data_IF_656450548228
#
_entry.id   IF_656450548228
#
_cell.length_a   1.000
_cell.length_b   1.000
_cell.length_c   1.000
_cell.angle_alpha   90.00
_cell.angle_beta   90.00
_cell.angle_gamma   90.00
#
_symmetry.space_group_name_H-M   'P 1'
#
loop_
_entity.id
_entity.type
_entity.pdbx_description
1 polymer ?
#
# COMPACT_ATOMS: atom_id res chain seq x y z
N UNK A 1 7.43 14.32 -13.53
CA UNK A 1 6.84 12.92 -12.69
C UNK A 1 5.55 13.19 -12.23
N UNK A 2 5.05 11.63 -12.20
CA UNK A 2 3.63 11.78 -11.46
C UNK A 2 3.59 11.49 -10.18
N UNK A 3 2.09 11.71 -9.46
CA UNK A 3 2.05 11.46 -8.17
C UNK A 3 1.29 9.96 -7.51
N UNK A 4 1.83 9.69 -6.67
CA UNK A 4 1.46 7.96 -5.87
C UNK A 4 0.91 8.78 -4.47
N UNK A 5 -0.50 8.27 -4.27
CA UNK A 5 -0.74 8.49 -2.78
C UNK A 5 -2.09 7.69 -2.31
N UNK A 6 -2.12 7.52 -0.96
CA UNK A 6 -3.26 6.68 -1.00
C UNK A 6 -3.04 6.55 0.85
N UNK A 7 -3.76 5.20 1.45
CA UNK A 7 -4.02 5.57 2.73
C UNK A 7 -3.70 3.74 2.65
N UNK A 8 -2.76 3.50 3.83
CA UNK A 8 -2.69 2.12 4.61
C UNK A 8 -3.35 1.64 5.40
N UNK A 9 -4.06 0.70 5.95
CA UNK A 9 -4.86 0.60 7.04
C UNK A 9 -4.68 -0.96 7.95
N UNK A 10 -4.91 -1.01 8.86
CA UNK A 10 -5.17 -2.32 9.43
C UNK A 10 -6.62 -2.85 9.78
N UNK A 11 -6.79 -3.98 9.35
CA UNK A 11 -8.33 -4.25 10.19
C UNK A 11 -8.21 -5.52 10.60
N UNK A 12 -8.59 -5.84 11.90
CA UNK A 12 -8.59 -6.65 12.68
C UNK A 12 -10.27 -7.61 12.75
N UNK A 13 -10.30 -8.66 12.30
CA UNK A 13 -11.30 -9.44 12.29
C UNK A 13 -11.51 -10.31 13.57
N UNK A 14 -12.67 -10.11 14.34
CA UNK A 14 -12.22 -11.73 15.01
C UNK A 14 -12.94 -12.54 14.51
N UNK A 15 -12.87 -14.05 14.56
CA UNK A 15 -13.67 -15.37 14.23
C UNK A 15 -13.23 -15.48 12.82
N UNK A 16 -13.52 -16.68 12.18
CA UNK A 16 -13.93 -16.81 10.83
C UNK A 16 -13.70 -15.30 9.36
N UNK A 17 -12.65 -15.37 9.36
CA UNK A 17 -12.48 -14.00 8.90
C UNK A 17 -13.38 -13.90 7.22
N UNK A 18 -14.26 -13.98 6.83
CA UNK A 18 -14.39 -13.80 5.24
C UNK A 18 -13.53 -12.59 4.32
N UNK A 19 -13.28 -12.43 3.56
CA UNK A 19 -12.41 -11.73 2.15
C UNK A 19 -13.42 -10.46 2.49
N UNK A 20 -15.01 -10.65 1.96
CA UNK A 20 -15.33 -9.64 1.69
C UNK A 20 -16.16 -8.98 3.15
N UNK A 21 -15.88 -8.97 4.17
CA UNK A 21 -16.38 -9.22 5.08
C UNK A 21 -15.85 -7.60 5.69
N UNK A 22 -16.44 -6.37 5.53
CA UNK A 22 -16.13 -5.12 5.22
C UNK A 22 -16.29 -4.29 7.10
N UNK A 23 -17.13 -5.03 7.57
CA UNK A 23 -17.51 -4.38 8.84
C UNK A 23 -16.52 -4.74 10.41
N UNK A 24 -15.71 -4.66 9.89
CA UNK A 24 -14.44 -5.22 10.99
C UNK A 24 -13.88 -3.89 10.91
N UNK A 25 -13.39 -3.69 12.39
CA UNK A 25 -12.33 -2.34 12.76
C UNK A 25 -11.35 -2.07 11.77
N UNK A 26 -11.36 -0.59 11.37
CA UNK A 26 -9.85 -0.71 10.95
C UNK A 26 -9.47 0.24 10.96
N UNK A 27 -7.80 0.82 11.25
CA UNK A 27 -7.35 1.42 12.22
C UNK A 27 -6.35 1.95 10.81
N UNK A 28 -5.57 3.41 10.87
CA UNK A 28 -4.61 3.59 10.14
C UNK A 28 -3.49 2.71 10.90
N UNK A 29 -2.50 2.47 9.03
CA UNK A 29 -1.17 1.73 9.15
C UNK A 29 0.27 2.64 9.39
N UNK A 30 0.50 3.28 10.59
CA UNK A 30 1.97 4.32 10.86
C UNK A 30 3.35 3.04 10.70
N UNK A 31 3.87 3.34 10.01
CA UNK A 31 4.99 2.90 9.11
C UNK A 31 5.66 1.82 8.88
N UNK A 32 4.43 1.31 7.84
CA UNK A 32 4.84 0.23 6.73
C UNK A 32 5.70 1.14 5.72
N UNK A 33 6.64 0.23 5.11
CA UNK A 33 7.73 0.60 4.13
C UNK A 33 6.55 0.56 3.05
N UNK A 34 6.27 1.06 1.31
CA UNK A 34 5.17 0.84 0.27
C UNK A 34 6.88 1.16 -0.43
N UNK A 35 7.30 0.31 -1.35
CA UNK A 35 8.55 -0.28 -2.31
C UNK A 35 7.98 0.02 -3.79
N UNK A 36 8.04 1.15 -4.51
CA UNK A 36 7.58 0.76 -5.87
C UNK A 36 8.64 0.51 -6.22
N UNK A 37 8.39 -1.00 -7.33
CA UNK A 37 9.51 -1.54 -8.21
C UNK A 37 9.07 -1.06 -9.81
N UNK A 38 9.60 -0.27 -10.71
CA UNK A 38 9.65 -0.22 -12.12
C UNK A 38 9.37 -1.21 -12.41
N UNK A 39 9.12 -1.75 -13.36
CA UNK A 39 8.91 -3.22 -13.81
C UNK A 39 9.89 -3.59 -15.17
N UNK A 40 10.57 -2.69 -15.73
CA UNK A 40 11.16 -2.19 -17.07
C UNK A 40 12.84 -1.80 -16.34
N UNK A 41 12.93 -1.76 -15.15
CA UNK A 41 13.95 -1.53 -14.95
C UNK A 41 14.61 -1.82 -13.04
N UNK A 42 15.52 -1.48 -12.77
CA UNK A 42 16.45 -2.15 -11.46
C UNK A 42 15.72 -0.70 -10.42
N UNK A 43 15.25 0.19 -11.11
CA UNK A 43 14.82 1.49 -10.25
C UNK A 43 13.63 1.13 -8.90
N UNK A 44 14.12 1.49 -7.97
CA UNK A 44 13.42 1.38 -6.61
C UNK A 44 12.67 2.75 -5.80
N UNK A 45 11.57 3.13 -5.44
CA UNK A 45 11.58 4.14 -4.74
C UNK A 45 10.37 3.36 -3.83
N UNK A 46 10.86 3.87 -2.64
CA UNK A 46 10.58 3.69 -0.99
C UNK A 46 9.62 5.29 -0.64
N UNK A 47 8.87 4.74 0.16
CA UNK A 47 8.49 5.77 1.07
C UNK A 47 7.01 5.24 2.34
N UNK A 48 7.50 5.87 3.50
CA UNK A 48 6.51 5.57 4.49
C UNK A 48 5.46 5.93 4.87
N UNK A 49 4.26 5.28 5.46
CA UNK A 49 3.08 5.80 5.99
C UNK A 49 2.95 6.75 7.19
N UNK A 50 2.68 7.51 7.19
CA UNK A 50 2.64 8.62 8.56
C UNK A 50 1.89 7.83 9.84
N UNK A 51 1.50 9.07 10.72
CA UNK A 51 0.23 8.57 12.03
C UNK A 51 -1.03 8.59 11.42
N UNK A 52 -1.32 9.04 10.15
CA UNK A 52 -2.98 8.74 9.30
C UNK A 52 -2.85 7.88 8.75
N UNK A 53 -1.82 7.00 8.33
CA UNK A 53 -1.60 5.86 7.56
C UNK A 53 -1.38 6.19 6.18
N UNK A 54 -1.12 7.85 5.64
CA UNK A 54 -1.02 8.35 4.83
C UNK A 54 0.19 7.77 3.92
N UNK A 55 0.55 8.19 2.57
CA UNK A 55 1.34 8.16 2.06
C UNK A 55 1.39 8.56 1.02
N UNK A 56 2.71 9.49 0.30
CA UNK A 56 2.83 10.08 -1.06
C UNK A 56 4.04 10.33 -1.43
N UNK A 57 4.13 9.72 -2.56
CA UNK A 57 5.72 9.70 -3.19
C UNK A 57 5.44 10.26 -4.97
N UNK A 58 6.60 10.97 -5.21
CA UNK A 58 6.65 11.34 -7.15
C UNK A 58 7.56 10.04 -7.77
N UNK A 59 6.83 9.90 -8.53
CA UNK A 59 8.02 8.84 -9.38
C UNK A 59 7.46 9.04 -10.91
N UNK A 60 8.59 8.43 -11.22
CA UNK A 60 9.13 8.90 -13.01
C UNK A 60 7.62 7.89 -13.65
N UNK A 61 7.33 8.54 -15.03
CA UNK A 61 6.18 7.82 -15.60
C UNK A 61 6.34 5.94 -15.89
N UNK A 62 5.43 5.15 -15.78
CA UNK A 62 5.99 4.02 -15.70
C UNK A 62 4.99 3.11 -14.71
N UNK A 63 4.69 1.93 -15.00
CA UNK A 63 4.29 0.83 -14.60
C UNK A 63 5.01 0.00 -13.28
N UNK A 64 4.26 0.45 -11.99
CA UNK A 64 5.32 -0.15 -10.62
C UNK A 64 4.85 -1.83 -10.60
N UNK A 65 4.84 -2.47 -9.66
CA UNK A 65 5.02 -2.99 -9.03
C UNK A 65 4.99 -2.68 -7.72
N UNK A 66 3.95 -2.80 -6.44
CA UNK A 66 4.33 -2.36 -5.14
C UNK A 66 4.40 -3.16 -4.15
N UNK A 67 5.27 -3.12 -3.36
CA UNK A 67 5.93 -4.36 -2.02
C UNK A 67 5.73 -3.35 -0.84
N UNK A 68 4.84 -4.02 0.53
CA UNK A 68 4.71 -3.46 1.02
C UNK A 68 5.67 -4.29 2.32
N UNK A 69 5.94 -3.75 2.84
CA UNK A 69 7.14 -3.64 3.95
C UNK A 69 7.13 -3.39 5.45
N UNK A 70 6.70 -4.36 6.22
CA UNK A 70 6.64 -4.08 7.88
C UNK A 70 8.35 -4.04 8.35
N UNK A 71 8.81 -3.44 8.80
CA UNK A 71 10.30 -3.59 9.23
C UNK A 71 10.80 -4.68 7.94
N UNK A 72 11.19 -5.75 8.29
CA UNK A 72 11.87 -6.88 7.48
C UNK A 72 10.83 -7.85 7.00
N UNK A 73 9.68 -7.65 6.91
CA UNK A 73 8.84 -8.41 6.24
C UNK A 73 7.51 -8.03 5.94
N UNK A 74 7.75 -9.08 4.55
CA UNK A 74 6.82 -8.79 3.44
C UNK A 74 4.84 -8.49 3.84
N UNK A 75 4.87 -8.07 3.44
CA UNK A 75 2.79 -7.89 3.72
C UNK A 75 2.43 -8.19 2.80
N UNK A 76 1.63 -8.81 2.22
CA UNK A 76 0.26 -9.08 1.57
C UNK A 76 -1.03 -8.11 2.06
N UNK A 77 -1.23 -6.95 1.27
CA UNK A 77 -2.17 -6.32 1.43
C UNK A 77 -2.66 -6.03 0.36
N UNK A 78 -4.86 -6.53 0.70
CA UNK A 78 -5.64 -6.22 -0.65
C UNK A 78 -5.36 -4.36 -0.99
N UNK A 79 -5.35 -4.02 -2.38
CA UNK A 79 -5.08 -3.49 -2.65
C UNK A 79 -4.17 -3.43 -4.37
N UNK A 80 -3.94 -2.66 -5.11
CA UNK A 80 -3.75 -2.62 -6.72
C UNK A 80 -2.03 -3.14 -6.25
N UNK A 81 -1.68 -4.36 -6.69
CA UNK A 81 -0.36 -4.99 -7.17
C UNK A 81 0.54 -4.10 -7.89
N UNK A 82 -0.12 -3.92 -9.00
CA UNK A 82 0.47 -3.12 -10.19
C UNK A 82 -0.25 -1.34 -9.87
N UNK A 83 0.82 -0.42 -10.17
CA UNK A 83 -0.05 1.19 -10.21
C UNK A 83 0.76 1.58 -11.86
N UNK A 84 0.32 2.34 -12.50
CA UNK A 84 0.83 3.14 -13.62
C UNK A 84 0.45 4.48 -13.56
N UNK A 85 1.89 4.95 -13.56
CA UNK A 85 2.11 6.64 -13.13
C UNK A 85 2.38 7.11 -14.66
N UNK A 86 1.62 8.52 -14.78
CA UNK A 86 1.92 9.34 -15.74
C UNK A 86 1.70 10.68 -15.26
N UNK A 87 2.89 10.99 -16.46
CA UNK A 87 3.24 12.11 -15.87
C UNK A 87 2.59 13.31 -15.42
N UNK A 88 2.62 14.26 -14.71
CA UNK A 88 1.44 15.34 -14.52
C UNK A 88 0.46 14.72 -13.18
N UNK A 89 -0.06 13.18 -13.48
CA UNK A 89 -1.38 13.30 -12.72
C UNK A 89 -1.05 12.63 -11.13
N UNK A 90 -1.77 12.78 -10.65
CA UNK A 90 -2.12 12.21 -9.39
C UNK A 90 -2.93 10.79 -9.36
N UNK A 91 -2.06 9.61 -8.98
CA UNK A 91 -3.07 8.65 -8.78
C UNK A 91 -3.11 8.09 -7.12
N UNK A 92 -3.94 7.08 -6.81
CA UNK A 92 -5.09 6.83 -5.88
C UNK A 92 -4.60 5.69 -5.42
N UNK A 93 -3.85 5.02 -4.56
CA UNK A 93 -3.85 3.19 -4.35
C UNK A 93 -4.06 2.87 -2.58
N UNK A 94 -4.63 2.57 -2.30
CA UNK A 94 -5.21 2.60 -1.18
C UNK A 94 -4.96 1.23 -0.60
N UNK A 95 -4.34 0.93 0.53
CA UNK A 95 -4.44 -0.98 0.98
C UNK A 95 -4.80 -1.24 2.20
N UNK A 96 -5.00 -2.68 2.25
CA UNK A 96 -5.58 -2.62 3.26
C UNK A 96 -5.29 -4.43 4.14
N UNK A 97 -4.28 -4.35 5.23
CA UNK A 97 -3.94 -5.60 6.07
C UNK A 97 -4.74 -6.31 6.63
N UNK A 98 -4.94 -7.53 6.72
CA UNK A 98 -6.21 -7.64 7.30
C UNK A 98 -5.71 -8.68 7.88
N UNK A 99 -6.18 -8.82 9.74
CA UNK A 99 -5.33 -9.24 11.07
C UNK A 99 -6.51 -10.24 11.51
N UNK A 100 -6.61 -11.55 11.60
CA UNK A 100 -7.65 -12.57 11.42
C UNK A 100 -7.00 -12.72 13.53
N UNK A 101 -8.27 -12.26 14.24
CA UNK A 101 -7.68 -12.90 15.54
C UNK A 101 -8.40 -14.06 15.91
N UNK A 102 -7.92 -14.65 16.35
CA UNK A 102 -7.63 -15.60 17.15
C UNK A 102 -8.74 -16.28 18.16
#
# INVERSE_FOLDING_TARGET
TGTVTGHVQVRACGRAYRPEQTGCPASPMRGPALTFQLIDSSSASTTTTDSSGAYRTDLKPGTYIVQVMEGSVKRDLAGPRTVTVVAGKTLTADFIYTIQLL
#
